data_IF_143199571420
#
_entry.id   IF_143199571420
#
_cell.length_a   1.000
_cell.length_b   1.000
_cell.length_c   1.000
_cell.angle_alpha   90.00
_cell.angle_beta   90.00
_cell.angle_gamma   90.00
#
_symmetry.space_group_name_H-M   'P 1'
#
loop_
_entity.id
_entity.type
_entity.pdbx_description
1 polymer ?
#
# COMPACT_ATOMS: atom_id res chain seq x y z
N UNK A 1 0.15 -1.49 -11.13
CA UNK A 1 0.41 0.31 -11.36
C UNK A 1 0.89 0.40 -9.80
N UNK A 2 1.54 1.36 -9.66
CA UNK A 2 2.43 1.95 -8.83
C UNK A 2 1.83 3.47 -7.95
N UNK A 3 0.73 3.43 -8.83
CA UNK A 3 0.11 5.18 -7.71
C UNK A 3 -1.30 4.31 -7.37
N UNK A 4 -1.73 4.70 -6.34
CA UNK A 4 -3.19 4.58 -6.01
C UNK A 4 -3.66 6.66 -5.48
N UNK A 5 -4.84 6.33 -6.32
CA UNK A 5 -5.63 7.71 -5.99
C UNK A 5 -6.79 7.19 -4.86
N UNK A 6 -6.26 7.78 -3.65
CA UNK A 6 -7.50 7.41 -2.42
C UNK A 6 -7.03 8.29 -1.06
N UNK A 7 -8.07 8.84 -0.64
CA UNK A 7 -7.75 9.55 0.58
C UNK A 7 -7.51 8.87 1.40
N UNK A 8 -7.06 9.82 2.42
CA UNK A 8 -6.16 9.02 4.05
C UNK A 8 -7.74 8.34 4.40
N UNK A 9 -9.06 9.51 4.42
CA UNK A 9 -10.16 8.94 5.28
C UNK A 9 -10.84 7.65 4.33
N UNK A 10 -10.88 6.90 3.25
CA UNK A 10 -10.87 6.34 2.24
C UNK A 10 -10.26 4.54 2.69
N UNK A 11 -8.67 5.39 2.89
CA UNK A 11 -8.60 4.35 3.76
C UNK A 11 -8.55 3.90 5.02
N UNK A 12 -8.53 4.90 5.77
CA UNK A 12 -9.01 4.63 7.34
C UNK A 12 -10.45 3.68 6.94
N UNK A 13 -11.35 3.70 7.01
CA UNK A 13 -12.75 3.53 6.47
C UNK A 13 -12.05 1.98 6.01
N UNK A 14 -11.83 1.75 5.15
CA UNK A 14 -11.41 0.30 4.73
C UNK A 14 -10.54 -0.78 5.91
N UNK A 15 -9.85 0.07 6.06
CA UNK A 15 -9.09 -0.54 7.08
C UNK A 15 -9.64 -0.94 8.62
N UNK A 16 -10.79 -0.06 8.89
CA UNK A 16 -11.68 0.06 10.35
C UNK A 16 -10.34 0.86 11.29
N UNK A 17 -9.56 1.27 11.04
CA UNK A 17 -8.95 2.22 11.70
C UNK A 17 -8.75 3.82 11.90
N UNK A 18 -8.41 4.42 12.70
CA UNK A 18 -8.52 6.01 12.61
C UNK A 18 -7.57 6.65 11.33
N UNK A 19 -7.96 7.91 11.12
CA UNK A 19 -7.23 8.41 10.07
C UNK A 19 -5.87 9.16 10.19
N UNK A 20 -5.93 9.58 11.72
CA UNK A 20 -4.20 9.80 12.04
C UNK A 20 -3.46 8.76 11.84
N UNK A 21 -3.78 7.64 12.38
CA UNK A 21 -2.96 6.13 12.26
C UNK A 21 -2.62 6.38 10.76
N UNK A 22 -3.48 6.30 9.95
CA UNK A 22 -3.08 6.28 8.51
C UNK A 22 -2.18 7.47 7.95
N UNK A 23 -2.66 8.37 8.20
CA UNK A 23 -1.24 9.77 8.25
C UNK A 23 -0.15 8.97 8.83
N UNK A 24 -0.26 8.97 10.05
CA UNK A 24 1.40 8.65 10.85
C UNK A 24 2.18 7.60 9.73
N UNK A 25 1.31 6.42 9.49
CA UNK A 25 1.64 5.54 8.76
C UNK A 25 2.27 5.90 7.43
N UNK A 26 1.78 6.69 6.95
CA UNK A 26 2.32 7.63 5.28
C UNK A 26 2.90 8.34 5.26
N UNK A 27 3.50 9.54 6.21
CA UNK A 27 4.09 10.32 6.51
C UNK A 27 5.62 9.61 7.09
N UNK A 28 5.42 8.04 8.15
CA UNK A 28 6.63 7.41 8.09
C UNK A 28 7.25 6.93 6.89
N UNK A 29 6.53 5.84 5.88
CA UNK A 29 6.80 5.48 4.83
C UNK A 29 7.13 6.53 3.77
N UNK A 30 6.93 8.03 4.11
CA UNK A 30 7.45 8.70 2.98
C UNK A 30 8.97 9.61 3.40
N UNK A 31 8.71 9.71 4.65
CA UNK A 31 10.43 10.21 5.45
C UNK A 31 11.54 8.56 5.12
N UNK A 32 10.99 7.25 4.90
CA UNK A 32 11.70 6.20 4.69
C UNK A 32 12.05 6.21 2.89
N UNK A 33 11.61 7.42 2.33
CA UNK A 33 11.71 7.52 0.92
C UNK A 33 11.15 6.29 0.35
N UNK A 34 10.03 5.37 1.21
CA UNK A 34 9.22 4.18 0.47
C UNK A 34 8.20 5.05 -0.76
N UNK A 35 7.55 5.88 -0.54
CA UNK A 35 6.30 6.29 -1.43
C UNK A 35 6.56 8.05 -1.21
N UNK A 36 5.98 8.60 -2.14
CA UNK A 36 5.51 10.00 -2.07
C UNK A 36 4.26 9.78 -1.83
N UNK A 37 3.56 10.92 -0.76
CA UNK A 37 2.38 11.19 -0.85
C UNK A 37 1.75 12.93 -1.05
N UNK A 38 1.03 12.85 -1.93
CA UNK A 38 0.59 14.19 -1.93
C UNK A 38 -1.04 14.57 -2.64
N UNK A 39 -1.52 15.57 -2.20
CA UNK A 39 -3.51 15.52 -2.80
C UNK A 39 -3.93 14.49 -2.94
N UNK A 40 -3.70 13.31 -1.89
CA UNK A 40 -4.78 12.28 -2.06
C UNK A 40 -3.85 10.93 -3.07
N UNK A 41 -2.55 11.33 -3.80
CA UNK A 41 -2.22 10.28 -4.05
C UNK A 41 -1.04 9.80 -3.36
N UNK A 42 -0.80 8.16 -3.32
CA UNK A 42 0.10 7.53 -3.35
C UNK A 42 0.67 6.93 -4.31
N UNK A 43 1.86 7.28 -4.78
CA UNK A 43 3.36 6.37 -5.37
C UNK A 43 4.24 5.87 -4.57
N UNK A 44 4.12 4.12 -4.58
CA UNK A 44 5.25 3.40 -4.74
C UNK A 44 6.73 3.83 -5.85
N UNK A 45 7.55 4.05 -4.54
CA UNK A 45 8.83 4.48 -5.06
C UNK A 45 9.73 3.24 -5.35
N UNK A 46 9.63 2.64 -4.19
CA UNK A 46 10.74 1.01 -3.77
C UNK A 46 9.71 -0.15 -3.33
N UNK A 47 9.18 -0.74 -4.10
CA UNK A 47 7.84 -1.82 -3.32
C UNK A 47 8.73 -2.70 -3.17
N UNK A 48 10.02 -3.58 -3.41
CA UNK A 48 11.11 -4.27 -2.92
C UNK A 48 10.95 -4.15 -1.13
N UNK A 49 11.37 -3.06 -0.93
CA UNK A 49 11.57 -2.11 0.14
C UNK A 49 10.89 -1.81 0.80
N UNK A 50 9.52 -1.53 0.31
CA UNK A 50 8.14 -1.82 1.35
C UNK A 50 7.80 -2.49 1.40
N UNK A 51 8.26 -3.41 0.54
CA UNK A 51 7.44 -5.12 0.90
C UNK A 51 8.41 -5.82 1.97
N UNK A 52 9.71 -5.46 2.31
CA UNK A 52 10.51 -6.07 3.33
C UNK A 52 9.88 -5.45 5.08
N UNK A 53 9.40 -4.33 4.65
CA UNK A 53 8.56 -3.77 6.43
C UNK A 53 7.22 -4.09 6.52
N UNK A 54 6.37 -4.55 5.59
CA UNK A 54 5.26 -5.66 5.89
C UNK A 54 5.40 -6.90 6.37
N UNK A 55 4.53 -6.75 7.58
CA UNK A 55 4.12 -8.27 8.68
C UNK A 55 3.95 -9.41 7.79
N UNK A 56 4.61 -10.66 7.78
CA UNK A 56 4.02 -11.98 7.13
C UNK A 56 3.04 -11.61 7.04
N UNK A 57 1.85 -11.80 7.45
CA UNK A 57 0.30 -10.96 6.87
C UNK A 57 0.26 -10.95 5.62
N UNK A 58 1.31 -9.99 5.05
CA UNK A 58 1.40 -9.64 3.65
C UNK A 58 1.47 -10.93 2.68
N UNK A 59 2.84 -11.69 3.18
CA UNK A 59 3.38 -12.35 2.44
C UNK A 59 2.18 -13.59 2.07
N UNK A 60 1.01 -13.87 3.20
CA UNK A 60 0.28 -14.84 2.95
C UNK A 60 -0.76 -14.51 2.18
N UNK A 61 -1.26 -13.27 2.13
CA UNK A 61 -2.04 -12.69 1.63
C UNK A 61 -1.64 -12.64 0.17
N UNK A 62 -0.78 -11.93 0.06
CA UNK A 62 -0.14 -11.73 -1.19
C UNK A 62 0.03 -13.61 -2.00
N UNK A 63 0.46 -14.42 -1.39
CA UNK A 63 0.91 -15.41 -1.45
C UNK A 63 -0.78 -16.15 -2.20
N UNK A 64 -1.51 -16.10 -1.57
CA UNK A 64 -3.45 -16.39 -1.79
C UNK A 64 -3.45 -15.34 -3.08
N UNK A 65 -3.45 -14.47 -2.34
CA UNK A 65 -4.11 -13.21 -4.44
C UNK A 65 -2.65 -13.84 -5.55
N UNK A 66 -1.92 -14.01 -5.67
CA UNK A 66 -1.04 -14.50 -6.53
C UNK A 66 -1.73 -16.29 -7.36
N UNK A 67 -2.18 -16.86 -5.67
CA UNK A 67 -2.52 -18.11 -6.08
C UNK A 67 -4.50 -17.97 -7.08
N UNK A 68 -4.78 -17.37 -6.48
CA UNK A 68 -6.49 -16.91 -6.98
C UNK A 68 -6.35 -16.23 -8.21
N UNK A 69 -5.35 -15.58 -8.68
CA UNK A 69 -5.56 -14.57 -9.86
C UNK A 69 -4.70 -15.56 -10.92
N UNK A 70 -4.39 -16.27 -11.77
CA UNK A 70 -3.59 -16.47 -12.87
C UNK A 70 -3.30 -15.71 -13.86
N UNK A 71 -2.35 -14.83 -13.89
CA UNK A 71 -1.40 -13.79 -14.54
C UNK A 71 -2.92 -13.44 -15.42
N UNK A 72 -3.20 -12.57 -15.49
CA UNK A 72 -4.20 -12.64 -16.58
C UNK A 72 -3.59 -11.57 -17.92
N UNK A 73 -3.01 -12.81 -18.83
CA UNK A 73 -2.10 -12.72 -20.04
C UNK A 73 -2.67 -11.68 -20.80
N UNK A 74 -1.64 -10.16 -20.96
CA UNK A 74 -2.55 -9.48 -22.02
C UNK A 74 -2.72 -9.85 -22.86
N UNK A 75 -3.77 -10.03 -23.72
CA UNK A 75 -4.91 -10.48 -24.95
C UNK A 75 -4.22 -8.92 -25.58
#
# INVERSE_FOLDING_TARGET
GNELVMTQELIANMLGVRREGVTEAALKLQAAGLIHYARGHIWVLDRPRLEQRTCECYKVVKTEYDRLLPVLEPS
#
